data_IF_310710310569
#
_entry.id   IF_310710310569
#
_cell.length_a   1.000
_cell.length_b   1.000
_cell.length_c   1.000
_cell.angle_alpha   90.00
_cell.angle_beta   90.00
_cell.angle_gamma   90.00
#
_symmetry.space_group_name_H-M   'P 1'
#
loop_
_entity.id
_entity.type
_entity.pdbx_description
1 polymer ?
#
# COMPACT_ATOMS: atom_id res chain seq x y z
N UNK A 1 59.05 -53.45 -20.82
CA UNK A 1 57.41 -53.25 -21.22
C UNK A 1 57.38 -55.14 -21.12
N UNK A 2 58.02 -56.13 -20.60
CA UNK A 2 57.29 -57.19 -19.43
C UNK A 2 56.42 -57.16 -18.04
N UNK A 3 57.08 -55.77 -17.71
CA UNK A 3 56.55 -55.49 -15.99
C UNK A 3 55.07 -54.88 -16.24
N UNK A 4 54.94 -54.29 -17.06
CA UNK A 4 52.98 -53.42 -17.06
C UNK A 4 51.95 -54.41 -17.71
N UNK A 5 51.01 -54.74 -17.25
CA UNK A 5 50.19 -55.29 -17.33
C UNK A 5 48.75 -54.94 -18.27
N UNK A 6 48.72 -53.35 -18.10
CA UNK A 6 47.28 -52.71 -18.64
C UNK A 6 47.80 -51.46 -18.59
N UNK A 7 47.16 -50.61 -19.01
CA UNK A 7 47.41 -48.92 -19.01
C UNK A 7 45.85 -48.31 -18.57
N UNK A 8 45.20 -47.42 -17.92
CA UNK A 8 43.88 -46.73 -18.32
C UNK A 8 44.28 -45.45 -18.42
N UNK A 9 43.89 -44.34 -19.80
CA UNK A 9 44.44 -43.84 -19.77
C UNK A 9 42.96 -42.52 -19.51
N UNK A 10 42.96 -41.67 -18.52
CA UNK A 10 41.95 -40.91 -18.04
C UNK A 10 41.90 -39.61 -18.67
N UNK A 11 41.34 -38.82 -19.25
CA UNK A 11 42.00 -37.69 -20.01
C UNK A 11 41.19 -36.68 -19.08
N UNK A 12 41.62 -35.17 -18.70
CA UNK A 12 40.96 -34.58 -18.13
C UNK A 12 40.64 -33.74 -18.73
N UNK A 13 39.26 -32.62 -18.01
CA UNK A 13 38.45 -31.98 -18.70
C UNK A 13 39.17 -31.28 -19.52
N UNK A 14 39.80 -30.46 -19.13
CA UNK A 14 41.26 -29.52 -19.61
C UNK A 14 41.99 -30.24 -20.56
N UNK A 15 41.58 -30.84 -21.86
CA UNK A 15 42.16 -31.64 -23.09
C UNK A 15 43.20 -30.31 -23.24
N UNK A 16 44.83 -31.31 -23.48
CA UNK A 16 45.39 -32.48 -23.58
C UNK A 16 46.01 -33.43 -22.47
N UNK A 17 45.48 -32.70 -21.06
CA UNK A 17 46.44 -33.28 -19.89
C UNK A 17 45.35 -34.81 -19.58
N UNK A 18 46.36 -35.13 -18.85
CA UNK A 18 45.08 -36.36 -18.20
C UNK A 18 46.57 -37.33 -17.17
N UNK A 19 45.77 -38.35 -16.58
CA UNK A 19 46.24 -39.55 -16.11
C UNK A 19 46.18 -40.72 -16.77
N UNK A 20 47.07 -41.53 -16.16
CA UNK A 20 47.00 -42.95 -16.90
C UNK A 20 47.40 -43.70 -15.29
N UNK A 21 46.75 -44.91 -15.60
CA UNK A 21 46.75 -45.37 -14.05
C UNK A 21 47.72 -47.00 -15.06
N UNK A 22 48.41 -47.19 -14.30
CA UNK A 22 48.94 -47.94 -14.97
C UNK A 22 49.39 -49.50 -13.75
N UNK A 23 48.42 -50.35 -14.41
CA UNK A 23 48.53 -51.81 -13.24
C UNK A 23 49.95 -52.74 -14.01
N UNK A 24 50.97 -52.61 -13.20
CA UNK A 24 51.90 -54.07 -13.35
C UNK A 24 51.41 -55.59 -13.40
N UNK A 25 52.68 -56.17 -13.82
CA UNK A 25 52.66 -57.72 -13.60
C UNK A 25 51.94 -58.08 -12.07
N UNK A 26 53.10 -57.37 -11.07
CA UNK A 26 53.29 -57.89 -10.28
C UNK A 26 51.77 -57.25 -9.07
N UNK A 27 50.76 -56.84 -9.76
CA UNK A 27 49.60 -56.21 -9.40
C UNK A 27 49.97 -55.05 -8.82
N UNK A 28 50.88 -54.11 -8.72
CA UNK A 28 51.34 -53.05 -7.95
C UNK A 28 50.20 -51.97 -8.86
N UNK A 29 49.95 -50.80 -8.86
CA UNK A 29 49.14 -49.91 -9.52
C UNK A 29 49.92 -48.46 -9.32
N UNK A 30 50.23 -47.96 -10.15
CA UNK A 30 50.97 -46.70 -10.21
C UNK A 30 50.45 -46.02 -11.05
N UNK A 31 50.02 -44.24 -10.47
CA UNK A 31 49.24 -43.60 -11.29
C UNK A 31 50.26 -42.44 -11.96
N UNK A 32 50.40 -41.88 -13.34
CA UNK A 32 51.20 -41.27 -13.62
C UNK A 32 50.32 -39.92 -14.23
N UNK A 33 50.66 -38.81 -14.33
CA UNK A 33 49.83 -37.58 -14.38
C UNK A 33 50.70 -37.15 -15.97
N UNK A 34 49.75 -36.49 -17.11
CA UNK A 34 50.82 -36.62 -18.31
C UNK A 34 49.98 -34.85 -18.70
N UNK A 35 50.97 -34.32 -19.30
CA UNK A 35 50.66 -32.80 -19.83
C UNK A 35 49.43 -33.20 -21.51
N UNK A 36 50.11 -34.09 -22.07
CA UNK A 36 49.31 -34.41 -23.17
C UNK A 36 49.29 -35.36 -23.32
N UNK A 37 47.68 -36.12 -23.17
CA UNK A 37 47.10 -37.22 -23.51
C UNK A 37 47.81 -37.88 -25.03
N UNK A 38 47.75 -37.18 -25.93
CA UNK A 38 47.50 -37.73 -26.92
C UNK A 38 49.55 -38.00 -27.24
N UNK A 39 50.30 -37.55 -26.81
CA UNK A 39 51.38 -37.76 -26.99
C UNK A 39 51.69 -38.96 -26.41
N UNK A 40 51.24 -39.48 -24.80
CA UNK A 40 51.41 -40.55 -24.30
C UNK A 40 50.22 -41.35 -25.24
N UNK A 41 49.42 -41.70 -26.20
CA UNK A 41 49.01 -42.55 -26.59
C UNK A 41 49.78 -42.89 -27.71
N UNK A 42 50.38 -41.82 -28.85
CA UNK A 42 51.27 -42.03 -29.46
C UNK A 42 52.68 -42.73 -29.68
N UNK A 43 53.28 -42.72 -28.45
CA UNK A 43 54.17 -43.52 -27.62
C UNK A 43 54.11 -45.01 -27.41
N UNK A 44 52.47 -45.16 -26.65
CA UNK A 44 52.34 -46.51 -26.65
C UNK A 44 51.67 -47.32 -28.07
N UNK A 45 51.42 -46.85 -28.83
CA UNK A 45 51.19 -46.90 -30.14
C UNK A 45 52.65 -47.58 -30.94
N UNK A 46 53.14 -46.61 -30.44
CA UNK A 46 55.28 -46.73 -31.57
C UNK A 46 55.50 -48.01 -30.59
N UNK A 47 55.27 -48.04 -29.28
CA UNK A 47 55.89 -49.27 -28.85
C UNK A 47 55.20 -50.24 -28.92
N UNK A 48 54.10 -50.34 -29.65
CA UNK A 48 52.75 -51.60 -29.88
C UNK A 48 52.46 -52.33 -28.57
N UNK A 49 52.30 -51.22 -27.72
CA UNK A 49 51.91 -51.82 -26.83
C UNK A 49 49.93 -51.60 -27.06
N UNK A 50 49.41 -52.92 -26.90
CA UNK A 50 48.33 -53.22 -27.18
C UNK A 50 46.96 -53.27 -26.13
N UNK A 51 47.32 -53.49 -24.80
CA UNK A 51 46.41 -53.59 -23.32
C UNK A 51 46.26 -52.30 -22.65
N UNK A 52 45.87 -51.22 -23.27
CA UNK A 52 45.59 -49.93 -23.01
C UNK A 52 43.86 -49.63 -23.64
N UNK A 53 43.60 -48.81 -22.26
CA UNK A 53 41.68 -48.37 -22.90
C UNK A 53 41.76 -46.90 -22.27
N UNK A 54 41.38 -45.74 -23.42
CA UNK A 54 41.18 -44.83 -23.56
C UNK A 54 40.18 -44.47 -22.91
N UNK A 55 39.17 -43.59 -21.98
CA UNK A 55 38.34 -43.38 -21.13
C UNK A 55 37.71 -42.24 -21.79
N UNK A 56 36.50 -42.13 -22.01
CA UNK A 56 35.92 -40.73 -22.62
C UNK A 56 36.15 -39.70 -21.44
N UNK A 57 36.27 -38.44 -22.33
CA UNK A 57 36.07 -37.49 -21.25
C UNK A 57 35.12 -37.03 -20.65
N UNK A 58 35.03 -37.21 -18.92
CA UNK A 58 34.26 -36.84 -18.44
C UNK A 58 33.19 -35.76 -18.71
N UNK A 59 31.59 -35.94 -18.71
CA UNK A 59 30.42 -35.31 -19.42
C UNK A 59 30.28 -34.13 -18.50
N UNK A 60 30.14 -32.81 -19.02
CA UNK A 60 30.12 -31.86 -18.13
C UNK A 60 28.75 -31.98 -17.53
N UNK A 61 28.20 -32.07 -16.13
CA UNK A 61 26.85 -31.79 -15.69
C UNK A 61 26.96 -30.65 -15.16
N UNK A 62 26.33 -29.88 -16.49
CA UNK A 62 25.60 -28.64 -16.35
C UNK A 62 24.83 -28.36 -15.07
N UNK A 63 24.25 -29.35 -15.00
CA UNK A 63 23.31 -28.91 -13.83
C UNK A 63 23.78 -29.06 -12.53
N UNK A 64 24.76 -29.66 -12.34
CA UNK A 64 25.59 -29.12 -10.93
C UNK A 64 25.83 -28.24 -11.09
N UNK A 65 26.67 -27.52 -12.12
CA UNK A 65 27.10 -25.76 -11.56
C UNK A 65 26.04 -24.81 -11.96
N UNK A 66 24.59 -25.13 -12.20
CA UNK A 66 23.15 -24.66 -12.62
C UNK A 66 22.49 -24.60 -10.63
N UNK A 67 22.95 -25.63 -10.12
CA UNK A 67 22.29 -26.00 -8.60
C UNK A 67 22.51 -24.81 -7.78
N UNK A 68 23.80 -24.20 -7.47
CA UNK A 68 24.24 -23.16 -6.54
C UNK A 68 23.07 -22.08 -7.02
N UNK A 69 23.50 -21.53 -8.34
CA UNK A 69 22.56 -20.40 -8.91
C UNK A 69 21.34 -20.73 -8.69
N UNK A 70 20.43 -21.81 -9.14
CA UNK A 70 19.09 -22.13 -8.37
C UNK A 70 18.67 -21.66 -6.53
N UNK A 71 19.57 -22.36 -6.18
CA UNK A 71 19.73 -22.22 -4.56
C UNK A 71 19.82 -20.44 -4.10
N UNK A 72 20.63 -19.79 -4.94
CA UNK A 72 21.08 -18.13 -4.55
C UNK A 72 19.58 -17.57 -4.80
N UNK A 73 19.41 -18.05 -6.10
CA UNK A 73 17.53 -17.68 -6.28
C UNK A 73 16.34 -18.25 -5.98
N UNK A 74 16.47 -19.28 -5.45
CA UNK A 74 15.09 -19.26 -4.43
C UNK A 74 15.58 -18.90 -3.31
N UNK A 75 16.55 -18.47 -2.40
CA UNK A 75 17.10 -17.69 -1.03
C UNK A 75 15.99 -16.47 -1.69
N UNK A 76 16.91 -16.05 -2.48
CA UNK A 76 16.28 -14.32 -2.78
C UNK A 76 14.90 -14.46 -2.97
N UNK A 77 14.07 -15.31 -3.53
CA UNK A 77 12.84 -15.27 -4.15
C UNK A 77 12.24 -15.83 -2.95
N UNK A 78 12.56 -16.91 -1.96
CA UNK A 78 11.88 -16.55 -0.44
C UNK A 78 12.03 -15.10 0.12
N UNK A 79 13.56 -15.09 0.44
CA UNK A 79 13.53 -13.54 1.53
C UNK A 79 12.55 -12.57 0.76
N UNK A 80 12.14 -12.30 -0.68
CA UNK A 80 11.76 -11.34 -1.18
C UNK A 80 9.58 -11.53 -0.60
N UNK A 81 9.58 -13.15 -1.09
CA UNK A 81 7.97 -13.29 -0.39
C UNK A 81 7.98 -12.87 0.91
N UNK A 82 8.93 -13.08 1.74
CA UNK A 82 9.03 -13.14 3.45
C UNK A 82 8.60 -11.27 3.49
N UNK A 83 9.55 -10.02 2.54
CA UNK A 83 9.69 -8.99 2.90
C UNK A 83 8.14 -8.69 2.26
N UNK A 84 7.45 -8.88 1.07
CA UNK A 84 6.23 -8.66 0.73
C UNK A 84 5.27 -9.41 1.73
N UNK A 85 5.35 -10.40 2.25
CA UNK A 85 4.40 -10.66 2.76
C UNK A 85 4.32 -9.93 4.82
N UNK A 86 5.38 -9.34 4.86
CA UNK A 86 5.64 -8.87 6.06
C UNK A 86 5.09 -6.83 5.52
N UNK A 87 5.01 -6.93 4.56
CA UNK A 87 4.70 -5.67 4.15
C UNK A 87 3.41 -5.91 3.98
N UNK A 88 2.57 -6.40 3.96
CA UNK A 88 1.28 -7.20 3.56
C UNK A 88 0.31 -7.03 4.84
N UNK A 89 1.36 -7.72 6.33
CA UNK A 89 1.25 -7.99 7.29
C UNK A 89 1.49 -7.26 8.20
N UNK A 90 2.33 -6.16 8.03
CA UNK A 90 2.93 -5.17 8.57
C UNK A 90 2.62 -4.09 8.04
N UNK A 91 1.25 -3.04 7.90
CA UNK A 91 1.05 -2.24 7.50
C UNK A 91 1.94 -1.10 7.54
N UNK A 92 2.95 -0.69 7.42
CA UNK A 92 3.90 0.60 7.89
C UNK A 92 4.50 1.23 7.28
N UNK A 93 5.12 1.32 5.68
CA UNK A 93 5.34 1.99 4.80
C UNK A 93 4.46 2.93 4.12
N UNK A 94 3.73 1.71 2.92
CA UNK A 94 3.21 1.97 1.65
C UNK A 94 1.52 2.78 1.52
N UNK A 95 1.10 2.33 2.95
CA UNK A 95 -0.07 2.25 3.34
C UNK A 95 -0.07 3.74 4.15
N UNK A 96 0.74 4.20 5.24
CA UNK A 96 0.60 5.91 5.22
C UNK A 96 0.77 6.78 3.78
N UNK A 97 1.52 6.36 2.82
CA UNK A 97 1.68 7.44 1.76
C UNK A 97 0.71 7.56 1.26
N UNK A 98 -0.80 6.69 1.14
CA UNK A 98 -1.90 6.37 0.66
C UNK A 98 -2.92 6.52 1.26
N UNK A 99 -2.61 6.86 2.54
CA UNK A 99 -3.61 7.41 3.83
C UNK A 99 -3.57 8.99 3.58
N UNK A 100 -2.69 9.17 3.55
CA UNK A 100 -2.34 11.11 3.49
C UNK A 100 -3.67 11.81 3.23
N UNK A 101 -4.01 11.68 2.16
CA UNK A 101 -5.22 12.02 1.44
C UNK A 101 -6.69 11.53 2.16
N UNK A 102 -6.51 10.64 2.61
CA UNK A 102 -7.85 10.51 3.66
C UNK A 102 -8.52 11.30 4.38
N UNK A 103 -9.79 11.68 3.99
CA UNK A 103 -10.44 12.25 5.47
C UNK A 103 -10.53 11.62 6.73
N UNK A 104 -10.01 12.77 7.49
CA UNK A 104 -9.81 11.78 9.47
C UNK A 104 -11.31 12.56 10.08
N UNK A 105 -12.48 12.22 9.35
CA UNK A 105 -13.98 12.89 9.86
C UNK A 105 -13.88 11.19 10.72
N UNK A 106 -14.19 11.78 12.16
CA UNK A 106 -14.52 10.82 12.91
C UNK A 106 -16.25 10.21 12.56
N UNK A 107 -16.61 9.38 12.06
CA UNK A 107 -18.35 9.01 11.93
C UNK A 107 -18.41 8.46 13.57
N UNK A 108 -19.29 9.53 14.31
CA UNK A 108 -19.78 8.93 15.80
C UNK A 108 -21.15 8.32 15.19
N UNK A 109 -21.28 6.93 15.59
CA UNK A 109 -22.55 6.38 15.45
C UNK A 109 -23.72 5.51 16.56
N UNK A 110 -22.76 5.99 17.00
CA UNK A 110 -23.06 5.09 18.53
C UNK A 110 -23.38 6.03 19.93
N UNK A 111 -22.29 7.04 19.94
CA UNK A 111 -21.97 7.55 21.08
C UNK A 111 -23.32 8.81 21.20
N UNK A 112 -23.33 9.62 19.80
CA UNK A 112 -24.58 10.68 19.62
C UNK A 112 -25.49 10.37 19.53
N UNK A 113 -25.88 8.99 19.14
CA UNK A 113 -27.57 8.79 19.41
C UNK A 113 -28.21 9.10 20.88
N UNK A 114 -27.50 9.14 21.87
CA UNK A 114 -28.29 9.43 23.53
C UNK A 114 -28.13 10.99 23.60
N UNK A 115 -27.26 11.74 22.72
CA UNK A 115 -27.80 12.94 22.55
C UNK A 115 -28.67 14.14 22.07
N UNK A 116 -29.83 14.68 22.47
CA UNK A 116 -30.97 15.35 21.99
C UNK A 116 -30.75 16.69 22.31
N UNK A 117 -31.90 17.18 21.73
CA UNK A 117 -32.11 18.53 22.32
C UNK A 117 -32.45 18.75 23.91
N UNK A 118 -32.59 17.51 24.66
CA UNK A 118 -33.06 17.71 26.19
C UNK A 118 -31.78 17.94 27.02
N UNK A 119 -30.23 17.63 26.12
CA UNK A 119 -29.27 17.55 26.81
C UNK A 119 -28.64 19.08 26.63
N UNK A 120 -29.25 19.72 25.90
CA UNK A 120 -28.95 20.86 25.77
C UNK A 120 -29.57 22.59 26.43
N UNK A 121 -29.22 23.24 27.35
CA UNK A 121 -29.75 23.76 28.05
C UNK A 121 -29.81 25.26 27.16
N UNK A 122 -31.39 25.98 27.80
CA UNK A 122 -31.30 26.80 27.00
C UNK A 122 -31.97 27.45 25.33
N UNK A 123 -31.09 28.13 24.45
CA UNK A 123 -31.30 28.24 22.99
C UNK A 123 -32.73 27.76 22.41
N UNK A 124 -33.95 28.33 22.96
CA UNK A 124 -35.14 27.83 22.60
C UNK A 124 -35.45 28.38 21.24
N UNK A 125 -35.21 29.56 20.84
CA UNK A 125 -35.06 30.06 19.70
C UNK A 125 -34.74 29.10 18.15
N UNK A 126 -33.09 29.12 19.11
CA UNK A 126 -32.11 28.15 18.07
C UNK A 126 -33.02 26.83 17.63
N UNK A 127 -33.41 26.53 18.83
CA UNK A 127 -33.63 24.85 18.95
C UNK A 127 -34.99 24.60 17.95
N UNK A 128 -36.15 25.83 17.91
CA UNK A 128 -37.29 25.99 17.30
C UNK A 128 -36.84 25.61 15.66
N UNK A 129 -35.74 26.66 15.18
CA UNK A 129 -35.26 27.01 14.04
C UNK A 129 -34.81 25.38 13.21
N UNK A 130 -34.18 24.81 14.43
CA UNK A 130 -33.04 23.67 13.82
C UNK A 130 -34.25 22.03 13.87
N UNK A 131 -35.87 22.70 14.31
CA UNK A 131 -36.71 21.67 14.62
C UNK A 131 -36.93 21.38 12.94
N UNK A 132 -36.96 22.16 12.57
CA UNK A 132 -37.35 21.97 10.76
C UNK A 132 -36.37 20.89 9.95
N UNK A 133 -34.82 21.33 10.37
CA UNK A 133 -33.92 20.63 9.95
C UNK A 133 -34.15 19.41 10.34
N UNK A 134 -34.66 18.42 11.82
CA UNK A 134 -34.81 17.62 12.33
C UNK A 134 -36.24 16.82 11.62
N UNK A 135 -36.82 17.38 11.22
CA UNK A 135 -38.17 16.92 10.61
C UNK A 135 -37.74 16.55 9.04
N UNK A 136 -36.95 17.36 8.48
CA UNK A 136 -36.34 17.29 7.31
C UNK A 136 -35.49 15.95 7.03
N UNK A 137 -34.98 15.89 8.01
CA UNK A 137 -33.68 14.20 8.06
C UNK A 137 -34.56 13.41 8.65
N UNK A 138 -35.79 13.24 9.48
CA UNK A 138 -36.70 12.10 9.90
C UNK A 138 -37.52 11.69 8.39
N UNK A 139 -37.97 12.84 7.83
CA UNK A 139 -39.14 12.31 6.39
C UNK A 139 -38.77 13.30 5.30
N UNK A 140 -37.60 13.11 4.78
CA UNK A 140 -37.01 13.37 3.51
C UNK A 140 -37.85 13.97 2.23
N UNK A 141 -38.89 12.78 2.07
CA UNK A 141 -39.74 12.45 0.81
C UNK A 141 -40.92 13.62 1.14
N UNK A 142 -40.98 13.51 2.34
CA UNK A 142 -42.27 14.91 2.58
C UNK A 142 -42.32 16.52 1.93
N UNK A 143 -41.15 16.77 2.04
CA UNK A 143 -40.26 18.09 1.47
C UNK A 143 -39.93 18.31 0.16
N UNK A 144 -39.21 17.00 -0.25
CA UNK A 144 -39.20 16.97 -1.87
C UNK A 144 -40.71 17.29 -2.73
N UNK A 145 -41.36 16.46 -2.19
CA UNK A 145 -42.97 16.29 -3.03
C UNK A 145 -43.26 17.35 -2.78
N UNK A 146 -43.46 18.54 -1.90
CA UNK A 146 -44.38 19.89 -1.82
C UNK A 146 -42.96 20.74 -2.55
N UNK A 147 -42.37 20.52 -2.86
CA UNK A 147 -41.06 20.99 -3.83
C UNK A 147 -40.70 22.02 -2.59
N UNK A 148 -40.09 22.05 -2.03
CA UNK A 148 -39.62 22.82 -0.30
C UNK A 148 -38.06 22.56 -0.69
N UNK A 149 -37.52 23.40 -0.95
CA UNK A 149 -35.57 24.18 -0.90
C UNK A 149 -35.18 23.92 0.43
N UNK A 150 -34.72 23.06 0.63
CA UNK A 150 -34.05 22.13 1.89
C UNK A 150 -32.50 23.45 1.75
N UNK A 151 -32.53 23.86 3.24
CA UNK A 151 -31.01 24.38 3.06
C UNK A 151 -30.12 22.93 3.18
N UNK A 152 -29.03 23.38 2.06
CA UNK A 152 -27.86 22.67 2.00
C UNK A 152 -26.74 22.89 3.37
N UNK A 153 -26.77 23.73 4.13
CA UNK A 153 -26.10 23.84 5.42
C UNK A 153 -26.52 24.72 5.70
N UNK A 154 -25.97 25.46 7.12
CA UNK A 154 -26.60 25.92 8.82
C UNK A 154 -25.17 26.23 9.01
N UNK A 155 -24.84 27.58 9.33
CA UNK A 155 -23.96 28.28 9.91
C UNK A 155 -23.99 28.53 11.20
N UNK A 156 -23.72 28.10 12.37
CA UNK A 156 -23.38 28.50 13.83
C UNK A 156 -22.39 29.08 13.88
N UNK A 157 -23.07 30.50 14.90
CA UNK A 157 -22.23 31.44 15.10
C UNK A 157 -22.60 31.80 16.69
N UNK A 158 -21.24 32.18 16.78
CA UNK A 158 -21.02 32.38 18.52
C UNK A 158 -19.67 32.27 18.94
N UNK A 159 -19.46 33.10 20.37
CA UNK A 159 -18.69 32.79 21.38
C UNK A 159 -17.96 31.32 21.27
N UNK A 160 -16.42 30.99 21.95
CA UNK A 160 -16.24 29.56 21.68
C UNK A 160 -16.69 29.24 23.54
N UNK A 161 -17.02 27.94 23.62
CA UNK A 161 -18.18 27.49 24.44
C UNK A 161 -19.10 27.17 25.07
N UNK A 162 -20.18 28.06 23.61
CA UNK A 162 -21.74 28.28 23.61
C UNK A 162 -22.18 26.73 23.41
N UNK A 163 -21.48 26.00 23.44
CA UNK A 163 -22.48 24.55 22.86
C UNK A 163 -22.46 24.34 21.45
N UNK A 164 -22.04 25.07 20.47
CA UNK A 164 -22.17 25.13 19.10
C UNK A 164 -22.05 23.43 18.80
N UNK A 165 -21.26 23.14 19.25
CA UNK A 165 -20.88 21.54 19.25
C UNK A 165 -21.78 20.36 19.33
N UNK A 166 -22.36 20.80 20.31
CA UNK A 166 -23.43 20.28 21.45
C UNK A 166 -24.58 20.45 20.93
N UNK A 167 -25.00 21.42 20.83
CA UNK A 167 -26.33 21.69 19.47
C UNK A 167 -26.19 20.84 17.87
N UNK A 168 -25.64 20.87 17.41
CA UNK A 168 -25.18 20.13 16.30
C UNK A 168 -25.66 18.40 16.71
N UNK A 169 -24.69 18.19 17.03
CA UNK A 169 -24.88 16.85 17.71
C UNK A 169 -26.33 16.52 18.10
N UNK A 170 -26.91 17.41 19.33
CA UNK A 170 -28.07 17.44 19.47
C UNK A 170 -29.59 17.19 18.36
N UNK A 171 -29.02 17.89 17.13
CA UNK A 171 -29.86 18.11 15.40
C UNK A 171 -29.60 16.63 15.61
N UNK A 172 -28.50 15.89 14.89
CA UNK A 172 -28.21 14.14 14.83
C UNK A 172 -28.98 13.46 15.44
N UNK A 173 -28.58 13.48 16.86
CA UNK A 173 -29.55 12.58 17.51
C UNK A 173 -30.97 12.88 17.95
N UNK A 174 -31.71 13.81 17.67
CA UNK A 174 -32.63 14.11 17.46
C UNK A 174 -33.36 13.54 16.22
N UNK A 175 -33.32 13.39 15.36
CA UNK A 175 -32.90 13.32 13.75
C UNK A 175 -32.77 11.59 13.86
N UNK A 176 -31.87 11.00 14.86
CA UNK A 176 -31.58 10.07 14.39
C UNK A 176 -30.37 9.25 13.22
N UNK A 177 -30.16 10.51 12.95
CA UNK A 177 -28.92 10.19 11.36
C UNK A 177 -27.36 10.13 11.93
N UNK A 178 -26.76 9.40 11.46
CA UNK A 178 -24.94 9.70 11.40
C UNK A 178 -24.40 11.03 11.17
N UNK A 179 -23.53 11.07 12.24
CA UNK A 179 -22.89 12.41 12.30
C UNK A 179 -21.91 12.43 12.30
N UNK A 180 -20.89 13.09 11.20
CA UNK A 180 -19.18 13.29 10.52
C UNK A 180 -19.29 14.44 11.24
N UNK A 181 -17.83 14.27 12.20
CA UNK A 181 -17.22 15.46 12.36
C UNK A 181 -15.82 15.52 12.04
N UNK A 182 -15.53 16.70 12.04
CA UNK A 182 -13.94 17.33 11.68
C UNK A 182 -13.83 18.44 11.72
N UNK A 183 -12.91 18.91 11.91
CA UNK A 183 -11.88 20.20 11.89
C UNK A 183 -11.59 21.22 11.15
N UNK A 184 -12.13 22.09 10.48
CA UNK A 184 -11.45 22.84 9.75
C UNK A 184 -9.89 23.02 9.15
N UNK A 185 -9.32 23.02 10.24
CA UNK A 185 -7.98 22.73 10.22
C UNK A 185 -7.24 21.37 9.63
N UNK A 186 -8.33 20.66 9.89
CA UNK A 186 -7.62 19.56 9.58
C UNK A 186 -7.61 19.63 8.02
N UNK A 187 -8.28 20.71 7.11
CA UNK A 187 -8.22 20.66 5.77
C UNK A 187 -7.39 21.31 5.65
N UNK A 188 -6.23 21.71 6.33
CA UNK A 188 -5.16 23.21 6.27
C UNK A 188 -3.94 22.36 6.54
N UNK A 189 -3.59 21.72 5.47
CA UNK A 189 -1.87 21.01 5.27
C UNK A 189 -0.72 21.65 4.67
N UNK A 190 0.65 21.17 4.40
CA UNK A 190 1.45 22.02 3.54
C UNK A 190 1.51 21.53 2.19
N UNK A 191 0.80 20.81 1.67
CA UNK A 191 0.91 20.12 1.09
C UNK A 191 -0.57 20.03 -0.19
N UNK A 192 -0.14 20.74 -1.39
CA UNK A 192 -1.30 21.54 -2.48
C UNK A 192 -1.77 20.00 -3.04
N UNK A 193 -3.23 20.46 -2.88
CA UNK A 193 -4.13 19.44 -2.66
C UNK A 193 -4.79 18.64 -2.32
N UNK A 194 -4.12 18.17 -1.01
CA UNK A 194 -4.57 17.51 0.40
C UNK A 194 -5.66 17.98 0.84
N UNK A 195 -6.11 18.92 1.22
CA UNK A 195 -6.79 19.51 1.77
C UNK A 195 -8.51 19.24 0.95
N UNK A 196 -8.11 19.70 -0.63
CA UNK A 196 -9.47 19.11 -1.47
C UNK A 196 -9.97 17.63 -1.38
N UNK A 197 -8.92 16.87 -1.70
CA UNK A 197 -9.06 16.37 -1.59
C UNK A 197 -9.95 15.11 -0.15
N UNK A 198 -9.10 15.56 0.67
CA UNK A 198 -9.75 15.28 2.09
C UNK A 198 -11.73 15.63 1.98
N UNK A 199 -11.88 17.05 1.41
CA UNK A 199 -13.33 17.35 1.29
C UNK A 199 -13.93 16.47 0.64
N UNK A 200 -13.73 15.86 -0.38
CA UNK A 200 -14.09 14.98 -1.40
C UNK A 200 -14.44 13.89 -0.75
N UNK A 201 -13.48 13.12 -0.31
CA UNK A 201 -13.26 12.01 0.52
C UNK A 201 -14.69 12.06 1.61
N UNK A 202 -14.64 12.83 2.61
CA UNK A 202 -16.10 13.36 3.34
C UNK A 202 -16.87 13.07 2.90
N UNK A 203 -17.00 13.91 1.61
CA UNK A 203 -18.58 14.01 1.03
C UNK A 203 -18.94 13.05 0.58
N UNK A 204 -18.04 12.38 0.00
CA UNK A 204 -18.26 10.60 -0.68
C UNK A 204 -18.82 10.00 0.35
N UNK A 205 -18.33 9.94 1.94
CA UNK A 205 -18.26 9.35 2.98
C UNK A 205 -19.97 9.10 3.15
N UNK A 206 -19.92 10.93 3.30
CA UNK A 206 -21.15 11.24 3.63
C UNK A 206 -22.57 10.95 2.32
N UNK A 207 -22.53 10.83 1.79
CA UNK A 207 -23.35 10.10 0.55
C UNK A 207 -24.03 8.82 0.38
N UNK A 208 -22.84 8.08 0.73
CA UNK A 208 -23.21 6.67 1.45
C UNK A 208 -23.59 6.62 2.44
N UNK A 209 -23.17 7.73 3.63
CA UNK A 209 -24.74 6.96 4.64
C UNK A 209 -25.56 8.37 4.80
N UNK A 210 -26.26 8.65 3.80
CA UNK A 210 -27.41 9.81 3.66
C UNK A 210 -28.62 9.15 4.29
N UNK A 211 -29.69 9.94 4.87
CA UNK A 211 -28.91 11.09 5.29
C UNK A 211 -28.31 11.32 6.34
N UNK A 212 -27.23 12.10 6.32
CA UNK A 212 -26.41 12.19 7.58
C UNK A 212 -26.35 13.72 8.01
N UNK A 213 -25.50 14.25 9.16
CA UNK A 213 -25.17 15.74 9.53
C UNK A 213 -23.16 15.58 9.46
N UNK A 214 -22.67 16.72 8.48
CA UNK A 214 -21.22 16.54 8.34
C UNK A 214 -21.50 18.03 9.32
N UNK A 215 -20.59 17.66 10.12
CA UNK A 215 -20.44 19.20 10.97
C UNK A 215 -19.00 19.68 10.95
N UNK A 216 -18.28 20.87 10.77
CA UNK A 216 -17.16 21.00 10.27
C UNK A 216 -17.36 22.46 11.42
N UNK A 217 -16.56 21.98 12.20
CA UNK A 217 -15.98 22.98 13.39
C UNK A 217 -14.68 24.02 13.05
N UNK A 218 -14.94 24.84 13.42
CA UNK A 218 -13.84 26.05 13.06
C UNK A 218 -13.42 26.33 11.70
N UNK A 219 -14.32 26.07 11.20
CA UNK A 219 -14.81 27.20 9.59
C UNK A 219 -13.36 28.09 9.14
N UNK A 220 -13.71 28.83 10.08
CA UNK A 220 -12.71 29.90 9.52
C UNK A 220 -11.05 29.92 9.25
N UNK A 221 -10.66 28.74 9.66
CA UNK A 221 -9.21 28.09 9.37
C UNK A 221 -9.26 27.58 7.97
N UNK A 222 -10.39 27.23 7.06
CA UNK A 222 -10.09 27.53 5.80
C UNK A 222 -10.84 28.70 5.27
N UNK A 223 -11.64 29.22 5.55
CA UNK A 223 -12.68 30.43 5.03
C UNK A 223 -11.59 31.89 5.51
N UNK A 224 -10.64 32.26 6.05
CA UNK A 224 -9.50 32.75 6.10
C UNK A 224 -9.06 33.82 5.48
N UNK A 225 -9.61 35.47 5.35
CA UNK A 225 -9.20 36.17 4.30
C UNK A 225 -7.57 36.51 3.72
N UNK A 226 -7.78 36.83 2.78
CA UNK A 226 -5.78 36.91 2.09
C UNK A 226 -5.34 37.97 2.83
N UNK A 227 -4.66 37.64 3.44
CA UNK A 227 -3.66 38.81 3.85
C UNK A 227 -2.55 39.18 2.85
N UNK A 228 -2.06 40.10 2.95
CA UNK A 228 -0.73 40.16 1.43
C UNK A 228 0.02 39.59 1.62
N UNK A 229 0.72 37.90 2.09
CA UNK A 229 1.43 37.56 2.32
C UNK A 229 2.30 36.86 1.01
N UNK A 230 2.90 36.74 0.43
CA UNK A 230 3.84 36.03 -0.84
C UNK A 230 3.98 34.53 -0.22
N UNK A 231 3.04 33.37 -0.63
CA UNK A 231 3.48 32.12 0.07
C UNK A 231 2.75 31.18 -0.15
N UNK A 232 2.76 29.79 -0.92
CA UNK A 232 2.43 29.15 -1.35
C UNK A 232 1.07 28.50 -0.57
N UNK A 233 1.19 28.68 0.65
CA UNK A 233 -0.10 28.11 1.71
C UNK A 233 -1.27 29.37 1.41
N UNK A 234 -1.43 29.85 0.82
CA UNK A 234 -2.47 30.82 0.12
C UNK A 234 -3.43 29.94 -1.11
N UNK A 235 -2.91 29.34 -1.61
CA UNK A 235 -3.80 28.75 -2.84
C UNK A 235 -4.11 27.91 -2.76
N UNK A 236 -4.01 26.59 -1.80
CA UNK A 236 -4.19 25.38 -0.98
C UNK A 236 -6.03 25.99 -0.33
N UNK A 237 -5.64 26.38 0.42
CA UNK A 237 -6.75 26.74 1.01
C UNK A 237 -8.48 27.58 0.32
N UNK A 238 -7.78 28.58 -0.63
CA UNK A 238 -8.62 28.72 -1.48
C UNK A 238 -9.19 27.54 -2.43
N UNK A 239 -8.23 26.50 -3.22
CA UNK A 239 -8.77 25.77 -3.57
C UNK A 239 -9.53 24.77 -2.66
N UNK A 240 -9.10 24.39 -1.49
CA UNK A 240 -9.80 23.35 -0.28
C UNK A 240 -11.20 24.57 -0.10
N UNK A 241 -11.89 25.65 0.22
CA UNK A 241 -13.25 26.14 0.35
C UNK A 241 -13.51 26.29 -1.40
N UNK A 242 -12.98 26.48 -2.06
CA UNK A 242 -13.86 26.29 -3.33
C UNK A 242 -14.02 24.74 -3.43
N UNK A 243 -13.49 23.25 -3.45
CA UNK A 243 -13.79 22.43 -3.32
C UNK A 243 -14.76 22.17 -2.29
N UNK A 244 -15.16 22.84 -0.99
CA UNK A 244 -16.10 22.58 -0.01
C UNK A 244 -17.49 23.24 -1.05
N UNK A 245 -17.46 24.43 -1.34
CA UNK A 245 -18.57 25.30 -1.75
C UNK A 245 -18.93 24.55 -3.26
N UNK A 246 -18.28 23.18 -4.06
CA UNK A 246 -18.64 22.46 -5.11
C UNK A 246 -19.48 20.96 -4.51
N UNK A 247 -18.57 20.72 -3.18
CA UNK A 247 -19.73 19.66 -2.67
C UNK A 247 -20.86 19.60 -2.42
N UNK A 248 -21.19 21.00 -1.52
CA UNK A 248 -21.91 21.42 -0.82
C UNK A 248 -23.05 21.66 -2.08
N UNK A 249 -22.77 22.32 -3.17
CA UNK A 249 -23.63 22.37 -3.92
C UNK A 249 -24.38 21.17 -4.64
N UNK A 250 -23.07 20.50 -5.08
CA UNK A 250 -23.49 19.20 -5.69
C UNK A 250 -24.42 18.27 -5.50
N UNK A 251 -24.95 18.14 -4.12
CA UNK A 251 -26.07 17.72 -3.29
C UNK A 251 -27.69 18.43 -4.11
N UNK A 252 -27.54 17.77 -5.45
CA UNK A 252 -28.84 18.33 -6.30
C UNK A 252 -30.06 18.01 -5.49
N UNK A 253 -31.26 17.98 -6.39
CA UNK A 253 -32.26 17.55 -5.83
C UNK A 253 -32.90 15.79 -6.37
N UNK A 254 -32.29 15.62 -7.21
CA UNK A 254 -31.93 14.28 -7.38
C UNK A 254 -31.41 13.45 -7.29
N UNK A 255 -30.76 13.58 -5.76
CA UNK A 255 -30.21 12.83 -5.16
C UNK A 255 -30.74 12.04 -3.62
N UNK A 256 -31.35 11.40 -4.21
CA UNK A 256 -32.21 10.98 -2.23
C UNK A 256 -32.67 9.84 -2.64
#
# INVERSE_FOLDING_TARGET
DDEIKSVEVQPNRVYPTGRLDIVKTDKSEETLYVLDVSEAQSLMDKEKFTSYVVNDIPAENWLMNLLPLLLVFGAMFILFMIVMNNQAAGGGGGSKMMNFGKSRAKMTTDENRNVTFENVAGLREEKEELEEIVDFLKEPRKYTRLGARIPKGVLLVGPPGTGKTLLAKAVAGEAGVPFFSISGSDFVEMFVGVGASRVRDLFEDAKKNAPCIVFIDEIDAVARRRGTGMGGGHDEREQTLNQLLVEMDGFGVNEG
#
